data_IF_492868212717
#
_entry.id   IF_492868212717
#
_cell.length_a   1.000
_cell.length_b   1.000
_cell.length_c   1.000
_cell.angle_alpha   90.00
_cell.angle_beta   90.00
_cell.angle_gamma   90.00
#
_symmetry.space_group_name_H-M   'P 1'
#
loop_
_entity.id
_entity.type
_entity.pdbx_description
1 polymer ?
#
# COMPACT_ATOMS: atom_id res chain seq x y z
N UNK A 1 -22.12 6.46 -14.13
CA UNK A 1 -22.04 7.63 -13.79
C UNK A 1 -20.58 7.67 -13.42
N UNK A 2 -20.29 9.41 -13.89
CA UNK A 2 -18.96 9.68 -13.90
C UNK A 2 -18.77 10.44 -12.33
N UNK A 3 -18.22 10.10 -11.45
CA UNK A 3 -17.36 11.21 -10.30
C UNK A 3 -17.20 12.28 -11.28
N UNK A 4 -17.89 13.69 -11.47
CA UNK A 4 -17.42 14.88 -11.47
C UNK A 4 -17.30 15.85 -10.74
N UNK A 5 -15.74 15.82 -9.73
CA UNK A 5 -15.31 16.56 -8.86
C UNK A 5 -15.39 17.98 -8.87
N UNK A 6 -16.39 18.41 -8.88
CA UNK A 6 -16.73 20.01 -8.59
C UNK A 6 -15.60 21.08 -9.67
N UNK A 7 -16.09 21.50 -10.35
CA UNK A 7 -15.39 22.64 -11.67
C UNK A 7 -16.48 23.02 -12.49
N UNK A 8 -16.72 23.95 -12.91
CA UNK A 8 -17.03 24.81 -14.28
C UNK A 8 -16.33 25.04 -14.71
N UNK A 9 -16.03 23.85 -16.03
CA UNK A 9 -15.43 24.32 -17.06
C UNK A 9 -14.82 23.02 -17.70
N UNK A 10 -14.29 23.62 -19.82
CA UNK A 10 -13.60 21.92 -20.23
C UNK A 10 -11.98 21.82 -19.45
N UNK A 11 -11.73 22.70 -18.64
CA UNK A 11 -10.09 22.11 -18.10
C UNK A 11 -10.35 21.15 -16.72
N UNK A 12 -10.10 20.15 -16.65
CA UNK A 12 -9.97 19.81 -16.20
C UNK A 12 -9.05 20.29 -14.34
N UNK A 13 -9.46 19.78 -12.94
CA UNK A 13 -8.97 20.79 -11.79
C UNK A 13 -7.34 19.87 -11.60
N UNK A 14 -6.58 20.36 -10.67
CA UNK A 14 -5.17 19.47 -10.89
C UNK A 14 -5.77 18.27 -9.92
N UNK A 15 -6.55 18.00 -8.65
CA UNK A 15 -6.93 17.13 -8.30
C UNK A 15 -7.28 16.33 -8.75
N UNK A 16 -8.08 16.17 -10.13
CA UNK A 16 -8.56 15.34 -10.70
C UNK A 16 -7.76 14.63 -11.83
N UNK A 17 -7.09 15.84 -11.97
CA UNK A 17 -5.40 15.36 -13.35
C UNK A 17 -4.35 14.24 -12.12
N UNK A 18 -4.34 14.71 -10.48
CA UNK A 18 -3.66 14.53 -9.51
C UNK A 18 -4.31 12.46 -9.24
N UNK A 19 -5.31 12.36 -8.80
CA UNK A 19 -6.28 11.51 -8.62
C UNK A 19 -6.22 9.96 -10.35
N UNK A 20 -5.97 11.26 -11.30
CA UNK A 20 -6.23 9.95 -12.40
C UNK A 20 -4.74 9.54 -12.61
N UNK A 21 -3.69 9.95 -12.37
CA UNK A 21 -1.82 9.76 -12.53
C UNK A 21 -1.66 8.95 -11.23
N UNK A 22 -2.20 8.82 -9.67
CA UNK A 22 -1.74 8.10 -8.90
C UNK A 22 -2.52 6.48 -8.93
N UNK A 23 -4.07 6.34 -9.64
CA UNK A 23 -4.64 5.51 -10.30
C UNK A 23 -3.86 4.20 -10.06
N UNK A 24 -3.01 4.15 -11.22
CA UNK A 24 -2.58 2.94 -11.92
C UNK A 24 -1.62 2.15 -11.00
N UNK A 25 -0.81 3.25 -10.15
CA UNK A 25 0.08 2.70 -9.04
C UNK A 25 -0.48 1.71 -8.06
N UNK A 26 -1.90 2.92 -7.51
CA UNK A 26 -2.40 1.81 -6.53
C UNK A 26 -3.00 0.73 -6.85
N UNK A 27 -3.23 0.45 -8.09
CA UNK A 27 -4.01 -0.94 -8.99
C UNK A 27 -2.82 -1.62 -8.52
N UNK A 28 -1.76 -1.48 -8.87
CA UNK A 28 -0.39 -2.30 -9.14
C UNK A 28 -0.26 -2.72 -7.16
N UNK A 29 -0.17 -1.90 -6.43
CA UNK A 29 0.13 -2.76 -4.74
C UNK A 29 -0.67 -3.56 -4.74
N UNK A 30 -2.52 -2.92 -4.70
CA UNK A 30 -3.67 -3.55 -4.43
C UNK A 30 -3.19 -5.41 -4.99
N UNK A 31 -3.06 -4.93 -6.32
CA UNK A 31 -2.82 -6.39 -7.23
C UNK A 31 -1.38 -7.60 -6.52
N UNK A 32 -0.62 -7.06 -6.30
CA UNK A 32 0.85 -7.50 -5.42
C UNK A 32 0.32 -8.23 -4.31
N UNK A 33 -0.45 -7.50 -3.70
CA UNK A 33 -1.20 -7.88 -2.18
C UNK A 33 -1.64 -8.88 -2.16
N UNK A 34 -2.89 -8.88 -3.07
CA UNK A 34 -3.83 -9.57 -3.20
C UNK A 34 -3.17 -10.79 -3.87
N UNK A 35 -2.33 -11.10 -5.02
CA UNK A 35 -1.86 -12.26 -5.28
C UNK A 35 -0.97 -13.06 -4.43
N UNK A 36 -0.31 -11.88 -3.63
CA UNK A 36 0.49 -13.01 -2.70
C UNK A 36 -0.63 -13.55 -1.42
N UNK A 37 -1.53 -13.16 -1.15
CA UNK A 37 -2.80 -13.52 0.13
C UNK A 37 -3.08 -14.63 -0.76
N UNK A 38 -3.20 -14.50 -2.02
CA UNK A 38 -4.13 -15.64 -2.69
C UNK A 38 -2.92 -17.26 -3.29
N UNK A 39 -1.47 -16.43 -3.17
CA UNK A 39 -0.23 -17.57 -3.46
C UNK A 39 -0.08 -18.34 -2.08
N UNK A 40 -0.68 -17.74 -1.14
CA UNK A 40 -0.44 -18.63 0.15
C UNK A 40 -1.71 -19.86 -0.27
N UNK A 41 -2.59 -19.29 -0.90
CA UNK A 41 -3.27 -20.65 -1.03
C UNK A 41 -3.20 -21.59 -2.18
N UNK A 42 -2.50 -20.81 -3.68
CA UNK A 42 -2.23 -21.54 -4.32
C UNK A 42 -0.67 -21.45 -5.10
N UNK A 43 -0.01 -22.25 -5.01
CA UNK A 43 1.35 -22.35 -5.28
C UNK A 43 1.82 -21.81 -6.55
N UNK A 44 0.96 -22.33 -7.70
CA UNK A 44 0.79 -21.46 -9.14
C UNK A 44 0.89 -19.82 -9.12
N UNK A 45 0.39 -19.02 -7.96
CA UNK A 45 0.59 -17.78 -8.11
C UNK A 45 1.51 -17.36 -7.80
N UNK A 46 2.95 -17.93 -7.09
CA UNK A 46 3.95 -17.42 -7.14
C UNK A 46 5.07 -17.06 -8.16
N UNK A 47 4.45 -17.98 -9.36
CA UNK A 47 4.96 -17.79 -10.90
C UNK A 47 4.66 -16.85 -11.00
N UNK A 48 3.48 -16.03 -10.47
CA UNK A 48 2.72 -14.68 -11.33
C UNK A 48 3.76 -13.91 -10.23
N UNK A 49 3.51 -13.78 -9.63
CA UNK A 49 4.19 -13.15 -8.58
C UNK A 49 5.91 -12.53 -9.29
N UNK A 50 6.83 -13.50 -9.30
CA UNK A 50 7.95 -13.63 -9.84
C UNK A 50 7.81 -12.47 -10.62
N UNK A 51 6.91 -12.29 -11.58
CA UNK A 51 6.78 -11.62 -13.32
C UNK A 51 6.01 -10.57 -12.69
N UNK A 52 5.96 -9.71 -11.89
CA UNK A 52 4.83 -8.95 -11.58
C UNK A 52 4.87 -7.88 -12.25
N UNK A 53 6.17 -7.16 -12.80
CA UNK A 53 6.22 -6.52 -13.79
C UNK A 53 5.65 -6.63 -14.97
N UNK A 54 6.10 -8.04 -15.55
CA UNK A 54 5.53 -8.14 -16.67
C UNK A 54 4.34 -8.23 -16.95
N UNK A 55 3.68 -9.20 -15.54
CA UNK A 55 2.05 -9.40 -15.43
C UNK A 55 1.41 -7.93 -15.29
N UNK A 56 2.16 -7.18 -14.64
CA UNK A 56 1.17 -5.67 -14.64
C UNK A 56 1.23 -4.59 -16.18
N UNK A 57 2.66 -4.73 -16.76
CA UNK A 57 2.15 -4.24 -17.87
C UNK A 57 1.76 -4.79 -18.76
N UNK A 58 1.84 -5.73 -18.93
CA UNK A 58 0.81 -6.60 -19.67
C UNK A 58 -0.70 -6.35 -19.69
N UNK A 59 -1.25 -6.16 -18.39
CA UNK A 59 -2.99 -5.57 -18.07
C UNK A 59 -2.92 -4.65 -17.99
N UNK A 60 -1.66 -3.60 -18.20
CA UNK A 60 -1.92 -2.22 -18.57
C UNK A 60 -1.62 -1.81 -20.09
N UNK A 61 -1.17 -2.78 -20.24
CA UNK A 61 -1.33 -2.68 -21.97
C UNK A 61 -2.68 -2.69 -22.79
N UNK A 62 -2.99 -3.73 -22.06
CA UNK A 62 -4.30 -4.31 -22.29
C UNK A 62 -5.84 -3.36 -22.34
N UNK A 63 -5.78 -2.63 -20.91
CA UNK A 63 -6.53 -1.96 -19.98
C UNK A 63 -6.56 -0.40 -21.32
N UNK A 64 -5.29 -0.15 -21.39
CA UNK A 64 -4.97 1.60 -22.07
C UNK A 64 -4.88 1.06 -23.55
N UNK A 65 -5.36 0.11 -24.34
CA UNK A 65 -5.18 -0.01 -25.34
C UNK A 65 -6.75 0.02 -25.79
N UNK A 66 -7.45 -0.79 -24.95
CA UNK A 66 -8.95 -0.72 -24.88
C UNK A 66 -9.38 0.37 -24.63
N UNK A 67 -9.14 1.32 -23.34
CA UNK A 67 -9.70 2.90 -23.38
C UNK A 67 -9.43 3.96 -24.72
N UNK A 68 -8.14 3.58 -24.91
CA UNK A 68 -7.72 4.90 -25.74
C UNK A 68 -8.15 4.35 -27.39
N UNK A 69 -8.73 3.36 -27.42
CA UNK A 69 -9.70 2.92 -28.65
C UNK A 69 -10.45 3.23 -28.62
N UNK A 70 -11.74 3.02 -26.95
CA UNK A 70 -13.40 3.07 -26.73
C UNK A 70 -13.48 4.56 -26.40
N UNK A 71 -12.74 5.10 -25.59
CA UNK A 71 -13.11 6.57 -25.10
C UNK A 71 -12.28 7.35 -25.20
N UNK A 72 -11.22 7.28 -26.48
CA UNK A 72 -10.04 8.34 -26.90
C UNK A 72 -9.13 9.15 -25.18
N UNK A 73 -9.16 8.41 -24.05
CA UNK A 73 -8.73 8.71 -22.80
C UNK A 73 -7.95 7.26 -22.15
N UNK A 74 -6.95 7.75 -21.44
CA UNK A 74 -6.44 6.65 -20.66
C UNK A 74 -7.54 5.95 -19.55
N UNK A 75 -6.86 4.52 -19.09
CA UNK A 75 -8.00 3.85 -18.04
C UNK A 75 -8.44 4.76 -17.04
N UNK A 76 -7.22 5.27 -16.27
CA UNK A 76 -7.86 6.32 -15.14
C UNK A 76 -8.34 7.42 -15.54
N UNK A 77 -7.95 7.98 -16.74
CA UNK A 77 -9.24 8.83 -17.18
C UNK A 77 -9.99 9.10 -17.53
N UNK A 78 -10.89 7.79 -17.93
CA UNK A 78 -11.79 6.91 -18.09
C UNK A 78 -12.49 7.14 -16.96
N UNK A 79 -11.83 6.90 -16.02
CA UNK A 79 -12.79 6.61 -14.95
C UNK A 79 -13.07 8.12 -13.96
N UNK A 80 -12.19 8.76 -14.45
CA UNK A 80 -12.73 10.45 -13.72
C UNK A 80 -13.37 11.29 -14.63
N UNK A 81 -14.34 10.52 -15.74
CA UNK A 81 -14.57 11.61 -17.11
C UNK A 81 -13.84 12.34 -18.17
N UNK A 82 -12.77 11.73 -17.72
CA UNK A 82 -11.74 13.06 -18.94
C UNK A 82 -11.18 11.92 -19.93
N UNK A 83 -11.07 13.02 -20.98
CA UNK A 83 -10.83 12.74 -21.99
C UNK A 83 -9.50 13.36 -22.80
N UNK A 84 -8.58 12.59 -23.71
CA UNK A 84 -7.27 13.21 -24.41
C UNK A 84 -8.33 13.91 -26.35
N UNK A 85 -7.16 15.28 -26.29
CA UNK A 85 -7.88 16.25 -27.35
C UNK A 85 -6.44 15.88 -28.02
N UNK A 86 -6.15 16.14 -29.15
CA UNK A 86 -5.01 17.03 -30.01
C UNK A 86 -5.39 18.22 -29.83
N UNK A 87 -3.93 18.86 -29.20
CA UNK A 87 -4.23 20.42 -29.20
C UNK A 87 -3.39 20.68 -30.59
N UNK A 88 -3.98 21.68 -31.34
CA UNK A 88 -3.24 22.05 -32.31
C UNK A 88 -2.02 23.13 -31.69
N UNK A 89 -0.68 23.06 -31.38
CA UNK A 89 0.27 23.67 -31.58
C UNK A 89 -0.09 25.16 -32.36
N UNK A 90 -0.78 26.20 -32.34
CA UNK A 90 -0.72 27.15 -33.11
C UNK A 90 0.65 27.84 -32.70
N UNK A 91 1.62 27.69 -33.13
CA UNK A 91 3.10 28.30 -34.08
C UNK A 91 2.19 30.11 -33.78
N UNK A 92 2.66 30.62 -32.74
CA UNK A 92 2.40 31.67 -32.93
C UNK A 92 2.80 33.23 -33.89
N UNK A 93 2.65 33.09 -34.85
CA UNK A 93 3.23 33.80 -35.92
C UNK A 93 2.08 33.68 -37.22
N UNK A 94 0.77 33.65 -37.23
CA UNK A 94 0.02 33.87 -37.86
C UNK A 94 -1.42 34.27 -37.42
N UNK A 95 -1.93 35.54 -37.69
CA UNK A 95 -3.16 35.62 -37.34
C UNK A 95 -4.07 35.92 -36.15
N UNK A 96 -3.69 37.52 -35.97
CA UNK A 96 -4.94 38.49 -35.34
C UNK A 96 -6.12 38.40 -35.32
N UNK A 97 -6.55 37.71 -36.55
CA UNK A 97 -7.85 38.06 -37.67
C UNK A 97 -8.54 37.19 -38.10
N UNK A 98 -9.15 36.71 -37.19
CA UNK A 98 -10.50 35.33 -36.83
C UNK A 98 -10.48 35.14 -35.59
N UNK A 99 -11.52 36.15 -35.28
CA UNK A 99 -12.84 36.37 -34.12
C UNK A 99 -13.89 36.33 -34.32
N UNK A 100 -14.54 35.25 -34.71
CA UNK A 100 -16.06 34.71 -34.73
C UNK A 100 -16.31 33.74 -35.65
N UNK A 101 -16.46 32.65 -34.69
CA UNK A 101 -17.53 31.62 -35.23
C UNK A 101 -17.13 30.21 -33.92
N UNK A 102 -17.79 30.43 -33.01
CA UNK A 102 -17.63 29.22 -32.13
C UNK A 102 -18.09 27.88 -32.93
N UNK A 103 -17.06 26.81 -33.36
CA UNK A 103 -16.89 25.85 -33.84
C UNK A 103 -15.97 25.11 -33.87
N UNK A 104 -15.82 24.80 -32.61
CA UNK A 104 -14.83 23.59 -31.99
C UNK A 104 -14.54 22.33 -32.75
N UNK A 105 -14.22 22.33 -33.51
CA UNK A 105 -13.96 21.10 -34.54
C UNK A 105 -13.46 20.23 -33.38
N UNK A 106 -13.88 19.14 -33.05
CA UNK A 106 -13.61 18.31 -32.30
C UNK A 106 -13.36 16.96 -33.19
N UNK A 107 -11.65 17.27 -33.56
CA UNK A 107 -10.82 16.54 -33.92
C UNK A 107 -10.45 15.17 -33.31
N UNK A 108 -10.73 13.81 -33.20
CA UNK A 108 -10.52 13.23 -32.27
C UNK A 108 -8.98 12.60 -32.26
N UNK A 109 -7.94 12.15 -31.92
CA UNK A 109 -6.68 11.53 -31.60
C UNK A 109 -6.43 10.38 -32.95
N UNK A 110 -5.35 11.07 -33.69
CA UNK A 110 -4.26 10.57 -34.79
C UNK A 110 -4.30 9.24 -34.03
N UNK A 111 -3.98 8.13 -35.00
CA UNK A 111 -3.88 6.72 -35.09
C UNK A 111 -2.41 6.78 -34.17
N UNK A 112 -1.77 7.57 -34.69
CA UNK A 112 0.20 7.78 -34.35
C UNK A 112 0.18 7.73 -32.72
N UNK A 113 -0.93 9.31 -32.19
CA UNK A 113 -0.61 9.89 -31.14
C UNK A 113 -1.53 9.12 -30.00
N UNK A 114 -2.35 7.97 -30.48
CA UNK A 114 -2.75 6.94 -29.65
C UNK A 114 -1.97 5.78 -29.22
N UNK A 115 -1.05 5.04 -30.37
CA UNK A 115 0.16 4.41 -30.32
C UNK A 115 0.93 5.06 -29.13
N UNK A 116 1.74 6.21 -29.97
CA UNK A 116 2.74 6.69 -28.91
C UNK A 116 1.98 7.07 -27.66
N UNK A 117 0.67 7.91 -27.14
CA UNK A 117 0.22 7.43 -25.60
C UNK A 117 0.44 5.94 -24.99
N UNK A 118 0.06 4.97 -25.69
CA UNK A 118 -0.18 3.91 -24.29
C UNK A 118 1.45 3.30 -24.30
N UNK A 119 2.51 3.65 -25.41
CA UNK A 119 3.83 3.17 -25.42
C UNK A 119 4.44 4.52 -24.26
N UNK A 120 4.15 6.02 -23.78
CA UNK A 120 4.59 6.41 -22.98
C UNK A 120 3.71 5.99 -21.63
N UNK A 121 2.73 5.74 -21.50
CA UNK A 121 2.05 5.14 -20.67
C UNK A 121 2.33 3.73 -19.76
N UNK A 122 2.67 2.41 -20.63
CA UNK A 122 2.91 1.64 -20.37
C UNK A 122 4.50 1.17 -20.22
N UNK A 123 5.27 1.46 -21.64
CA UNK A 123 6.64 1.28 -22.18
C UNK A 123 7.11 1.59 -21.19
N UNK A 124 7.10 2.95 -20.72
CA UNK A 124 8.12 3.86 -20.42
C UNK A 124 7.83 3.58 -18.92
N UNK A 125 6.62 3.55 -17.61
CA UNK A 125 7.12 3.21 -17.07
C UNK A 125 7.63 1.64 -16.82
N UNK A 126 7.15 0.33 -17.42
CA UNK A 126 7.80 -0.45 -17.18
C UNK A 126 9.54 -0.55 -17.44
N UNK A 127 10.12 0.06 -18.35
CA UNK A 127 11.69 0.29 -18.62
C UNK A 127 11.61 1.40 -17.03
N UNK A 128 11.34 1.85 -16.19
CA UNK A 128 11.37 2.76 -15.30
C UNK A 128 11.71 2.07 -14.25
N UNK A 129 10.37 1.29 -13.76
CA UNK A 129 11.00 -0.07 -12.56
C UNK A 129 11.71 -0.75 -13.20
N UNK A 130 12.25 -1.67 -14.08
CA UNK A 130 13.30 -2.47 -14.38
C UNK A 130 14.78 -1.24 -14.44
N UNK A 131 14.67 -0.26 -14.37
CA UNK A 131 16.21 0.30 -14.22
C UNK A 131 16.21 0.63 -12.76
N UNK A 132 14.97 0.75 -11.76
CA UNK A 132 14.90 0.80 -10.79
C UNK A 132 15.63 -0.24 -9.91
N UNK A 133 14.79 -1.32 -10.48
CA UNK A 133 15.34 -2.66 -9.48
C UNK A 133 16.31 -3.17 -9.98
N UNK A 134 17.08 -2.94 -11.27
CA UNK A 134 18.60 -3.09 -11.05
C UNK A 134 19.49 -2.01 -10.52
N UNK A 135 18.88 -1.18 -10.53
CA UNK A 135 19.70 0.07 -9.33
C UNK A 135 20.03 -0.09 -8.18
N UNK A 136 18.58 -0.65 -7.24
CA UNK A 136 18.63 -1.28 -6.41
C UNK A 136 19.42 -2.26 -5.84
N UNK A 137 18.96 -3.35 -6.40
CA UNK A 137 19.84 -4.66 -6.88
C UNK A 137 21.19 -3.92 -6.49
N UNK A 138 22.04 -3.62 -7.65
CA UNK A 138 23.04 -3.03 -7.26
C UNK A 138 23.83 -2.20 -6.27
N UNK A 139 22.63 -1.14 -5.73
CA UNK A 139 22.93 -0.06 -4.61
C UNK A 139 22.84 -0.89 -3.36
N UNK A 140 22.43 -2.24 -2.91
CA UNK A 140 21.77 -3.52 -1.79
C UNK A 140 23.18 -4.04 -1.94
N UNK A 141 23.88 -4.73 -2.93
CA UNK A 141 24.86 -5.09 -3.11
C UNK A 141 26.03 -4.71 -2.55
N UNK A 142 26.27 -3.36 -2.86
CA UNK A 142 27.00 -2.27 -2.86
C UNK A 142 27.36 -1.80 -1.07
N UNK A 143 26.59 -1.81 -0.80
CA UNK A 143 25.70 -1.78 0.71
C UNK A 143 26.09 -2.40 2.10
N UNK A 144 25.69 -3.65 1.19
CA UNK A 144 25.70 -4.91 2.46
C UNK A 144 27.64 -5.39 1.75
N UNK A 145 28.30 -4.98 0.84
CA UNK A 145 29.76 -5.49 0.75
C UNK A 145 30.44 -4.27 2.08
N UNK A 146 29.61 -3.00 1.73
CA UNK A 146 30.53 -1.95 2.40
C UNK A 146 30.42 -2.31 3.98
N UNK A 147 29.10 -3.08 4.44
CA UNK A 147 28.59 -3.30 6.21
C UNK A 147 29.29 -4.40 6.25
N UNK A 148 29.56 -5.37 5.68
CA UNK A 148 29.91 -6.81 5.92
C UNK A 148 31.54 -7.69 5.07
N UNK A 149 31.86 -6.57 4.60
CA UNK A 149 33.05 -6.75 4.01
C UNK A 149 32.73 -7.49 2.96
N UNK A 150 33.81 -8.09 1.72
CA UNK A 150 33.85 -8.77 0.64
C UNK A 150 33.61 -9.95 1.35
N UNK A 151 32.10 -10.32 1.64
CA UNK A 151 32.07 -11.93 2.10
C UNK A 151 31.93 -12.13 0.66
N UNK A 152 32.71 -13.69 0.69
CA UNK A 152 32.93 -14.79 -0.46
C UNK A 152 31.67 -15.59 -0.12
N UNK A 153 31.02 -15.40 -1.49
CA UNK A 153 29.38 -15.71 -1.88
C UNK A 153 29.60 -17.25 -1.88
N UNK A 154 29.83 -17.73 -0.95
CA UNK A 154 29.81 -19.30 -1.08
C UNK A 154 28.74 -20.18 -0.23
N UNK A 155 28.08 -19.39 0.82
CA UNK A 155 27.38 -20.12 1.48
C UNK A 155 26.09 -20.58 1.77
N UNK A 156 25.26 -20.44 0.53
CA UNK A 156 24.06 -20.38 0.05
C UNK A 156 23.80 -21.40 -1.72
N UNK A 157 24.68 -22.58 -1.99
CA UNK A 157 24.29 -23.52 -2.22
C UNK A 157 25.08 -25.01 -1.73
N UNK A 158 24.00 -25.52 -0.83
CA UNK A 158 24.84 -27.04 -0.42
C UNK A 158 23.69 -27.87 -0.69
N UNK A 159 23.65 -28.08 -2.27
CA UNK A 159 23.14 -28.94 -3.28
C UNK A 159 23.57 -30.37 -2.51
N UNK A 160 22.61 -31.28 -1.91
CA UNK A 160 22.90 -32.68 -1.63
C UNK A 160 23.05 -33.56 -2.93
N UNK A 161 24.14 -34.22 -2.78
CA UNK A 161 25.33 -35.30 -3.40
C UNK A 161 23.69 -35.77 -4.96
N UNK A 162 24.77 -35.94 -5.83
CA UNK A 162 24.41 -37.36 -6.36
C UNK A 162 25.67 -37.57 -7.33
N UNK A 163 26.73 -38.28 -7.30
CA UNK A 163 27.89 -39.05 -7.50
C UNK A 163 27.40 -39.94 -8.75
N UNK A 164 28.01 -39.63 -10.08
CA UNK A 164 27.87 -40.50 -11.21
C UNK A 164 28.65 -39.79 -12.60
N UNK A 165 29.73 -40.74 -12.57
CA UNK A 165 30.71 -40.23 -13.78
C UNK A 165 30.72 -40.01 -14.75
N UNK A 166 31.92 -39.34 -14.93
CA UNK A 166 32.78 -38.99 -16.55
C UNK A 166 32.05 -38.33 -17.72
N UNK A 167 32.50 -37.33 -18.15
CA UNK A 167 33.58 -37.15 -19.31
C UNK A 167 33.90 -36.02 -19.93
N UNK A 168 34.88 -36.10 -20.13
CA UNK A 168 35.58 -35.01 -20.57
C UNK A 168 35.78 -35.27 -22.27
N UNK A 169 35.02 -34.13 -22.30
CA UNK A 169 35.19 -33.46 -24.10
C UNK A 169 34.93 -31.94 -24.18
N UNK A 170 35.29 -31.23 -24.83
CA UNK A 170 34.93 -30.23 -25.19
C UNK A 170 34.88 -28.95 -24.32
N UNK A 171 35.58 -27.90 -24.12
CA UNK A 171 35.41 -27.13 -23.18
C UNK A 171 36.41 -25.80 -23.96
N UNK A 172 36.62 -25.30 -24.61
CA UNK A 172 37.66 -24.22 -24.92
C UNK A 172 37.16 -23.18 -26.09
N UNK A 173 35.37 -23.15 -26.25
CA UNK A 173 35.32 -22.03 -26.64
C UNK A 173 33.96 -21.29 -26.48
N UNK A 174 33.24 -21.96 -25.59
CA UNK A 174 32.16 -20.99 -24.59
C UNK A 174 33.17 -20.16 -23.45
N UNK A 175 33.91 -19.97 -23.08
CA UNK A 175 34.35 -19.35 -21.84
C UNK A 175 34.72 -17.79 -22.32
N UNK A 176 34.80 -17.38 -23.64
CA UNK A 176 35.71 -16.27 -24.31
C UNK A 176 34.79 -15.40 -24.53
N UNK A 177 32.95 -15.74 -24.93
CA UNK A 177 32.20 -15.04 -25.10
C UNK A 177 31.51 -14.68 -23.74
N UNK A 178 31.49 -15.62 -23.04
CA UNK A 178 30.32 -15.64 -21.69
C UNK A 178 31.59 -14.45 -20.90
N UNK A 179 32.75 -14.33 -21.05
CA UNK A 179 33.59 -13.14 -20.50
C UNK A 179 33.33 -11.75 -21.30
N UNK A 180 33.33 -11.69 -22.33
CA UNK A 180 32.81 -10.13 -22.86
C UNK A 180 31.43 -9.94 -22.54
N UNK A 181 30.35 -10.70 -22.61
CA UNK A 181 28.93 -10.23 -22.32
C UNK A 181 29.13 -9.72 -20.73
N UNK A 182 30.00 -10.17 -19.77
CA UNK A 182 29.66 -10.04 -18.47
C UNK A 182 30.51 -9.10 -18.13
N UNK A 183 31.86 -8.64 -18.94
CA UNK A 183 32.36 -7.49 -18.82
C UNK A 183 31.69 -6.10 -19.10
N UNK A 184 30.78 -6.17 -20.72
CA UNK A 184 30.08 -5.39 -21.13
C UNK A 184 28.88 -4.99 -19.73
N UNK A 185 28.15 -6.02 -19.71
CA UNK A 185 26.92 -6.11 -18.20
C UNK A 185 27.35 -5.66 -17.36
N UNK A 186 28.77 -5.92 -16.61
CA UNK A 186 29.27 -4.91 -15.21
C UNK A 186 29.48 -3.32 -16.07
N UNK A 187 29.87 -3.18 -17.13
CA UNK A 187 30.49 -1.74 -17.31
C UNK A 187 29.04 -0.92 -17.44
N UNK A 188 27.81 -1.64 -18.31
CA UNK A 188 26.32 -0.96 -18.03
C UNK A 188 25.71 -0.93 -17.23
N UNK A 189 25.95 -2.07 -16.00
CA UNK A 189 25.67 -2.16 -14.52
C UNK A 189 26.45 -0.48 -13.89
N UNK A 190 27.32 -0.47 -14.10
CA UNK A 190 28.16 1.33 -13.44
C UNK A 190 27.92 2.06 -14.00
N UNK A 191 27.44 2.22 -15.47
CA UNK A 191 26.93 3.58 -16.01
C UNK A 191 25.56 3.38 -16.00
N UNK A 192 24.70 2.82 -15.12
CA UNK A 192 23.21 2.51 -15.22
C UNK A 192 23.41 2.97 -13.75
N UNK A 193 24.45 2.68 -12.57
CA UNK A 193 24.42 2.88 -11.42
C UNK A 193 24.48 4.33 -11.24
N UNK A 194 25.85 5.10 -11.63
CA UNK A 194 25.84 6.34 -11.83
C UNK A 194 24.82 7.36 -12.61
N UNK A 195 24.52 6.71 -13.92
CA UNK A 195 23.08 7.51 -15.02
C UNK A 195 21.69 7.73 -14.28
N UNK A 196 21.74 6.70 -13.57
CA UNK A 196 20.04 6.70 -12.48
C UNK A 196 19.60 7.54 -12.22
N UNK A 197 20.41 7.67 -10.93
CA UNK A 197 19.78 8.84 -10.30
C UNK A 197 19.59 10.13 -10.96
N UNK A 198 20.63 10.66 -11.85
CA UNK A 198 20.67 11.79 -12.22
C UNK A 198 19.53 12.52 -13.80
N UNK A 199 19.07 10.42 -14.27
CA UNK A 199 18.02 10.94 -14.70
C UNK A 199 16.83 10.58 -14.08
N UNK A 200 16.96 10.04 -13.30
CA UNK A 200 15.70 9.97 -12.54
C UNK A 200 14.92 11.70 -11.47
N UNK A 201 16.28 12.08 -11.22
CA UNK A 201 16.15 13.54 -10.40
C UNK A 201 15.76 14.34 -11.76
N UNK A 202 15.51 14.60 -12.76
CA UNK A 202 15.41 15.42 -13.98
C UNK A 202 14.33 14.98 -14.52
N UNK A 203 13.80 13.75 -14.78
CA UNK A 203 12.68 13.65 -14.99
C UNK A 203 11.12 13.73 -13.81
N UNK A 204 11.61 13.73 -12.47
CA UNK A 204 10.70 13.79 -11.24
C UNK A 204 10.95 15.44 -11.01
N UNK A 205 11.62 15.97 -11.91
CA UNK A 205 12.18 17.98 -11.35
C UNK A 205 11.17 18.14 -12.36
N UNK A 206 11.12 17.43 -13.66
CA UNK A 206 10.59 18.03 -14.67
C UNK A 206 9.07 17.54 -14.64
N UNK A 207 8.52 16.69 -14.16
CA UNK A 207 7.05 16.11 -13.63
C UNK A 207 6.87 17.44 -12.73
N UNK A 208 7.40 17.42 -11.36
CA UNK A 208 7.00 18.69 -10.53
C UNK A 208 7.11 20.03 -11.53
N UNK A 209 7.84 20.10 -12.22
CA UNK A 209 7.83 21.53 -13.07
C UNK A 209 6.53 21.68 -13.71
N UNK A 210 6.27 20.72 -14.92
CA UNK A 210 4.55 20.92 -15.56
C UNK A 210 3.58 21.07 -14.12
N UNK A 211 4.08 19.62 -13.46
CA UNK A 211 2.53 19.81 -12.35
C UNK A 211 2.16 21.74 -11.72
N UNK A 212 3.32 22.32 -11.25
CA UNK A 212 3.68 23.63 -10.86
C UNK A 212 2.97 24.56 -11.56
N UNK A 213 3.31 24.43 -13.16
CA UNK A 213 2.98 25.19 -14.11
C UNK A 213 1.67 25.01 -14.51
N UNK A 214 1.08 24.14 -14.19
CA UNK A 214 -0.54 23.48 -14.35
C UNK A 214 -1.50 24.13 -12.98
N UNK A 215 -0.93 24.19 -11.88
CA UNK A 215 -1.42 24.57 -10.97
C UNK A 215 -1.94 25.85 -10.88
N UNK A 216 -0.64 26.62 -11.13
CA UNK A 216 -0.29 28.33 -11.40
C UNK A 216 -1.06 29.05 -13.15
N UNK A 217 -1.61 27.62 -13.62
CA UNK A 217 -3.01 28.16 -15.15
C UNK A 217 -1.32 28.56 -16.35
N UNK A 218 -0.25 28.78 -15.73
CA UNK A 218 0.44 28.73 -16.87
C UNK A 218 0.79 27.98 -18.31
N UNK A 219 0.35 26.97 -17.51
CA UNK A 219 0.38 26.01 -19.04
C UNK A 219 -0.97 24.97 -19.12
N UNK A 220 -1.83 24.77 -20.27
CA UNK A 220 -2.80 23.78 -20.31
C UNK A 220 -1.68 21.97 -20.17
N UNK A 221 -0.87 21.90 -20.33
CA UNK A 221 -0.45 20.86 -19.74
C UNK A 221 0.27 19.89 -19.06
N UNK A 222 -0.12 18.93 -18.51
CA UNK A 222 -0.29 18.65 -16.99
C UNK A 222 1.45 17.36 -16.45
N UNK A 223 1.75 16.82 -17.85
CA UNK A 223 2.91 16.17 -18.18
C UNK A 223 3.66 16.63 -19.31
N UNK A 224 5.18 16.10 -19.07
CA UNK A 224 6.34 16.00 -20.29
C UNK A 224 5.55 15.80 -21.47
N UNK A 225 5.21 13.66 -21.25
CA UNK A 225 4.35 13.68 -22.28
C UNK A 225 3.37 13.63 -23.43
N UNK A 226 2.10 14.55 -22.29
CA UNK A 226 1.10 15.19 -22.78
C UNK A 226 1.62 16.15 -23.98
N UNK A 227 2.63 17.32 -23.30
CA UNK A 227 3.27 18.41 -24.18
C UNK A 227 4.49 17.60 -25.34
N UNK A 228 4.76 16.36 -25.32
CA UNK A 228 5.27 16.05 -26.24
C UNK A 228 4.98 15.62 -27.49
N UNK A 229 3.56 15.10 -27.36
CA UNK A 229 2.68 14.30 -28.16
C UNK A 229 1.42 15.79 -28.78
N UNK A 230 1.55 16.75 -28.12
CA UNK A 230 0.76 17.80 -28.18
C UNK A 230 -0.78 17.46 -27.59
N UNK A 231 -0.71 16.93 -26.64
CA UNK A 231 -2.05 16.27 -26.64
C UNK A 231 -2.99 17.02 -25.01
N UNK A 232 -4.37 17.82 -25.14
CA UNK A 232 -4.30 18.63 -23.56
C UNK A 232 -6.00 17.46 -23.28
N UNK A 233 -5.70 17.22 -21.94
CA UNK A 233 -6.70 16.46 -20.95
C UNK A 233 -8.17 17.59 -21.03
N UNK A 234 -9.22 17.23 -21.26
CA UNK A 234 -10.23 17.84 -21.44
C UNK A 234 -11.82 16.93 -20.27
N UNK A 235 -12.65 17.36 -20.04
CA UNK A 235 -13.87 16.85 -19.27
C UNK A 235 -14.80 16.34 -20.77
N UNK A 236 -15.02 15.25 -20.10
CA UNK A 236 -16.18 14.35 -21.35
C UNK A 236 -17.62 14.79 -21.00
N UNK A 237 -18.13 15.77 -22.18
CA UNK A 237 -19.74 15.84 -22.01
C UNK A 237 -20.61 14.71 -22.08
N UNK A 238 -21.45 14.74 -21.76
CA UNK A 238 -22.36 13.26 -21.62
C UNK A 238 -23.22 13.26 -23.21
N UNK A 239 -23.03 14.49 -24.04
CA UNK A 239 -23.25 13.99 -25.64
C UNK A 239 -22.49 13.14 -26.38
N UNK A 240 -21.22 13.76 -26.13
CA UNK A 240 -20.14 13.06 -26.50
C UNK A 240 -19.60 11.42 -26.16
N UNK A 241 -20.33 10.85 -25.20
CA UNK A 241 -20.32 9.45 -24.29
C UNK A 241 -21.29 8.74 -25.17
N UNK A 242 -22.66 9.62 -25.53
CA UNK A 242 -23.53 8.79 -26.32
C UNK A 242 -23.18 8.66 -27.83
N UNK A 243 -22.50 9.59 -28.28
CA UNK A 243 -21.80 9.40 -29.75
C UNK A 243 -20.41 8.26 -29.42
N UNK A 244 -20.14 8.12 -28.32
CA UNK A 244 -19.26 7.11 -28.53
C UNK A 244 -19.73 5.55 -28.45
N UNK A 245 -20.81 5.65 -27.21
CA UNK A 245 -21.22 4.31 -26.81
C UNK A 245 -22.24 3.66 -28.72
N UNK A 246 -22.70 4.57 -29.39
CA UNK A 246 -23.16 4.56 -30.49
C UNK A 246 -22.06 4.28 -31.71
N UNK A 247 -20.73 4.55 -31.90
CA UNK A 247 -19.58 4.57 -32.62
C UNK A 247 -18.93 3.10 -32.08
N UNK A 248 -19.01 2.89 -31.05
CA UNK A 248 -18.10 1.63 -30.63
C UNK A 248 -19.10 0.18 -31.10
N UNK A 249 -20.33 0.58 -30.53
CA UNK A 249 -21.91 -0.42 -31.43
C UNK A 249 -21.82 -1.13 -32.75
N UNK A 250 -21.62 0.31 -33.61
CA UNK A 250 -21.19 -0.26 -35.23
C UNK A 250 -19.87 -0.83 -35.37
N UNK A 251 -18.90 -0.51 -34.36
CA UNK A 251 -17.43 -1.10 -34.77
C UNK A 251 -17.60 -2.72 -34.44
N UNK A 252 -18.33 -2.93 -33.46
CA UNK A 252 -18.54 -4.27 -32.64
C UNK A 252 -19.44 -4.93 -33.84
N UNK A 253 -20.34 -4.45 -34.03
CA UNK A 253 -20.94 -5.07 -34.94
C UNK A 253 -20.13 -5.39 -36.28
N UNK A 254 -19.52 -4.41 -37.11
CA UNK A 254 -18.37 -5.36 -38.15
C UNK A 254 -17.65 -6.02 -37.81
N UNK A 255 -16.93 -5.73 -36.70
CA UNK A 255 -15.91 -7.03 -36.40
C UNK A 255 -16.80 -8.20 -36.40
N UNK A 256 -17.72 -8.09 -35.69
CA UNK A 256 -18.62 -9.80 -35.76
C UNK A 256 -19.01 -10.10 -37.19
N UNK A 257 -18.96 -9.19 -37.63
CA UNK A 257 -19.45 -9.58 -39.24
C UNK A 257 -17.93 -10.29 -40.23
N UNK A 258 -16.74 -9.38 -39.77
CA UNK A 258 -15.81 -9.73 -40.50
C UNK A 258 -15.32 -11.18 -40.03
N UNK A 259 -15.74 -11.96 -38.73
CA UNK A 259 -15.35 -13.40 -38.74
C UNK A 259 -15.52 -13.93 -40.33
N UNK A 260 -14.58 -14.78 -40.21
CA UNK A 260 -14.20 -16.00 -40.67
C UNK A 260 -14.18 -17.11 -40.60
N UNK A 261 -14.83 -18.33 -40.74
CA UNK A 261 -15.07 -19.89 -40.18
C UNK A 261 -15.94 -20.38 -40.78
N UNK A 262 -16.13 -21.61 -40.21
CA UNK A 262 -17.37 -22.58 -40.11
C UNK A 262 -18.37 -22.05 -39.11
N UNK A 263 -19.80 -22.54 -38.73
CA UNK A 263 -20.94 -21.47 -37.90
C UNK A 263 -20.92 -21.97 -36.70
N UNK A 264 -19.96 -23.17 -35.89
CA UNK A 264 -19.56 -23.18 -34.56
C UNK A 264 -19.04 -22.65 -33.92
N UNK A 265 -17.94 -22.32 -35.15
CA UNK A 265 -16.45 -21.62 -34.76
C UNK A 265 -16.30 -20.22 -34.73
N UNK A 266 -17.29 -19.77 -35.80
CA UNK A 266 -17.79 -17.86 -35.85
C UNK A 266 -18.80 -18.17 -34.42
N UNK A 267 -19.97 -18.93 -33.72
CA UNK A 267 -20.19 -18.74 -32.48
C UNK A 267 -19.50 -18.36 -31.18
N UNK A 268 -18.78 -19.73 -31.38
CA UNK A 268 -17.59 -19.36 -29.99
C UNK A 268 -16.63 -18.18 -29.85
N UNK A 269 -15.74 -17.89 -31.11
CA UNK A 269 -15.26 -16.73 -31.09
C UNK A 269 -16.14 -15.58 -31.04
N UNK A 270 -17.21 -15.32 -31.50
CA UNK A 270 -18.17 -13.85 -31.66
C UNK A 270 -19.23 -14.03 -29.68
N UNK A 271 -19.16 -15.29 -29.34
CA UNK A 271 -19.34 -15.38 -27.93
C UNK A 271 -18.14 -14.64 -26.88
N UNK A 272 -16.74 -15.46 -26.89
CA UNK A 272 -15.94 -15.39 -26.88
C UNK A 272 -14.95 -13.28 -26.86
N UNK A 273 -15.39 -13.06 -27.84
CA UNK A 273 -15.07 -11.51 -28.45
C UNK A 273 -16.27 -10.91 -27.69
N UNK A 274 -17.59 -11.22 -27.13
CA UNK A 274 -18.65 -10.93 -26.93
C UNK A 274 -18.61 -10.44 -25.05
N UNK A 275 -17.78 -11.68 -24.83
CA UNK A 275 -17.56 -11.70 -23.23
C UNK A 275 -16.13 -10.64 -22.69
N UNK A 276 -15.63 -11.28 -23.99
CA UNK A 276 -13.87 -10.31 -23.54
C UNK A 276 -14.29 -8.85 -23.41
N UNK A 277 -15.00 -8.31 -24.62
CA UNK A 277 -15.45 -6.97 -24.72
C UNK A 277 -16.65 -6.30 -23.29
N UNK A 278 -17.28 -7.41 -23.17
CA UNK A 278 -18.17 -6.96 -21.98
C UNK A 278 -17.81 -6.69 -20.56
N UNK A 279 -16.46 -7.99 -20.21
CA UNK A 279 -15.19 -8.14 -19.30
C UNK A 279 -14.57 -6.28 -19.43
N UNK A 280 -14.42 -5.89 -20.14
CA UNK A 280 -13.22 -4.81 -20.79
C UNK A 280 -14.36 -3.68 -20.61
N UNK A 281 -15.42 -3.40 -20.60
CA UNK A 281 -16.63 -2.51 -20.42
C UNK A 281 -16.37 -2.11 -19.48
N UNK A 282 -17.11 -3.14 -19.03
CA UNK A 282 -17.58 -3.53 -17.20
C UNK A 282 -16.37 -3.31 -16.14
N UNK A 283 -15.49 -3.63 -16.59
CA UNK A 283 -13.90 -3.76 -15.81
C UNK A 283 -13.80 -2.39 -14.84
N UNK A 284 -14.90 -1.32 -15.64
CA UNK A 284 -14.42 0.25 -14.96
C UNK A 284 -15.40 0.22 -13.84
N UNK A 285 -16.41 -0.43 -14.05
CA UNK A 285 -17.78 -0.26 -12.87
C UNK A 285 -17.76 -1.64 -12.07
N UNK A 286 -16.85 -2.71 -12.42
CA UNK A 286 -16.25 -3.78 -11.83
C UNK A 286 -15.47 -3.44 -10.75
N UNK A 287 -14.52 -2.47 -10.76
CA UNK A 287 -13.64 -2.22 -10.09
C UNK A 287 -14.13 -1.20 -8.62
N UNK A 288 -14.99 -0.10 -9.12
CA UNK A 288 -15.70 0.67 -8.57
C UNK A 288 -16.62 -0.13 -7.22
N UNK A 289 -17.42 -1.24 -7.86
CA UNK A 289 -18.35 -2.67 -7.45
C UNK A 289 -17.41 -2.54 -6.31
N UNK A 290 -16.24 -3.41 -6.69
CA UNK A 290 -14.65 -4.23 -5.86
C UNK A 290 -14.69 -3.40 -4.54
N UNK A 291 -13.91 -2.02 -4.97
CA UNK A 291 -13.59 -1.35 -3.68
C UNK A 291 -14.61 -0.62 -2.64
N UNK A 292 -16.16 -0.78 -3.15
CA UNK A 292 -17.32 -0.54 -2.47
C UNK A 292 -17.48 -1.73 -1.60
N UNK A 293 -17.42 -2.85 -2.05
CA UNK A 293 -17.39 -4.61 -1.60
C UNK A 293 -16.19 -4.43 -0.67
N UNK A 294 -14.97 -4.27 -0.53
CA UNK A 294 -13.84 -4.16 -0.24
C UNK A 294 -14.06 -3.75 1.34
N UNK A 295 -14.51 -2.13 1.14
CA UNK A 295 -14.95 -1.19 2.18
C UNK A 295 -15.98 -1.25 3.31
N UNK A 296 -16.91 -2.30 2.37
CA UNK A 296 -17.97 -2.91 3.31
C UNK A 296 -17.10 -4.07 4.47
N UNK A 297 -16.84 -4.68 3.42
CA UNK A 297 -16.12 -6.07 4.00
C UNK A 297 -15.27 -5.20 5.12
N UNK A 298 -14.37 -4.62 5.31
CA UNK A 298 -13.20 -3.77 6.08
C UNK A 298 -14.69 -3.44 7.25
N UNK A 299 -15.39 -2.50 7.10
CA UNK A 299 -15.75 -1.89 7.93
C UNK A 299 -16.49 -3.21 8.86
N UNK A 300 -17.09 -4.21 8.28
CA UNK A 300 -17.53 -5.37 9.02
C UNK A 300 -16.61 -5.84 9.37
N UNK A 301 -15.36 -6.74 8.78
CA UNK A 301 -14.45 -7.52 9.92
C UNK A 301 -13.63 -6.18 11.43
N UNK A 302 -13.49 -5.09 10.94
CA UNK A 302 -12.86 -4.13 11.93
C UNK A 302 -14.23 -3.95 13.00
N UNK A 303 -15.27 -3.47 12.65
CA UNK A 303 -16.26 -3.65 13.72
C UNK A 303 -16.54 -5.25 14.54
N UNK A 304 -16.16 -6.42 13.81
CA UNK A 304 -16.06 -7.77 14.58
C UNK A 304 -14.55 -7.34 15.50
N UNK A 305 -13.68 -6.89 15.29
CA UNK A 305 -12.55 -6.86 15.68
C UNK A 305 -12.95 -5.70 17.17
N UNK A 306 -13.43 -4.63 17.41
CA UNK A 306 -13.76 -3.93 18.05
C UNK A 306 -14.68 -4.69 19.38
N UNK A 307 -15.66 -5.55 18.67
CA UNK A 307 -16.13 -6.01 19.61
C UNK A 307 -15.52 -7.00 20.32
N UNK A 308 -14.52 -7.81 20.03
CA UNK A 308 -13.58 -9.28 20.17
C UNK A 308 -12.89 -8.63 21.18
N UNK A 309 -12.02 -7.21 20.60
CA UNK A 309 -11.09 -6.42 21.44
C UNK A 309 -11.89 -5.61 22.59
N UNK A 310 -13.11 -5.43 22.44
CA UNK A 310 -13.09 -4.30 23.63
C UNK A 310 -12.79 -5.56 24.90
N UNK A 311 -12.05 -4.93 25.87
CA UNK A 311 -11.93 -5.41 27.27
C UNK A 311 -12.84 -5.93 27.95
N UNK A 312 -13.34 -7.49 28.10
CA UNK A 312 -14.29 -7.53 28.85
C UNK A 312 -14.26 -6.82 30.71
N UNK A 313 -14.58 -5.91 30.65
CA UNK A 313 -14.88 -5.23 32.01
C UNK A 313 -14.88 -6.05 33.13
N UNK A 314 -14.71 -6.82 33.72
CA UNK A 314 -14.73 -8.29 34.93
C UNK A 314 -15.19 -7.20 36.04
N UNK A 315 -16.01 -7.09 36.65
CA UNK A 315 -15.88 -6.45 37.42
C UNK A 315 -15.18 -6.35 38.88
N UNK A 316 -14.21 -5.72 39.19
CA UNK A 316 -13.28 -5.83 40.41
C UNK A 316 -13.90 -6.75 41.20
N UNK A 317 -13.11 -8.06 41.45
CA UNK A 317 -13.64 -8.88 42.38
C UNK A 317 -13.85 -8.23 44.09
N UNK A 318 -14.83 -9.02 44.54
CA UNK A 318 -14.93 -8.15 45.48
C UNK A 318 -13.97 -7.86 46.87
N UNK A 319 -13.53 -7.21 47.84
CA UNK A 319 -12.31 -7.33 48.30
C UNK A 319 -12.41 -8.01 49.36
N UNK A 320 -11.20 -8.56 49.56
CA UNK A 320 -10.88 -9.41 51.18
C UNK A 320 -11.73 -9.22 51.70
N UNK A 321 -12.46 -10.36 53.04
CA UNK A 321 -12.53 -10.14 53.95
C UNK A 321 -12.19 -9.50 55.49
N UNK A 322 -12.18 -8.83 56.05
CA UNK A 322 -11.18 -8.50 56.56
C UNK A 322 -10.75 -9.56 57.39
N UNK A 323 -9.24 -9.31 57.98
CA UNK A 323 -8.57 -10.85 59.19
C UNK A 323 -9.54 -10.76 60.57
N UNK A 324 -10.12 -11.68 60.73
CA UNK A 324 -10.61 -11.78 61.62
C UNK A 324 -9.30 -12.16 63.30
N UNK A 325 -10.04 -11.19 63.86
CA UNK A 325 -9.07 -11.19 65.67
C UNK A 325 -9.68 -12.91 65.70
N UNK A 326 -8.10 -13.30 66.34
CA UNK A 326 -7.88 -14.64 66.45
C UNK A 326 -8.59 -14.72 68.26
N UNK A 327 -9.00 -15.65 68.44
CA UNK A 327 -9.67 -16.23 69.91
C UNK A 327 -8.54 -16.23 71.07
N UNK A 328 -7.56 -16.22 70.69
CA UNK A 328 -6.26 -16.09 72.09
C UNK A 328 -5.25 -14.82 72.00
N UNK A 329 -5.66 -13.91 70.44
CA UNK A 329 -5.41 -13.00 70.41
C UNK A 329 -5.73 -12.12 71.17
N UNK A 330 -4.72 -10.63 71.00
CA UNK A 330 -5.07 -9.88 72.07
C UNK A 330 -6.20 -9.02 71.44
N UNK A 331 -7.38 -8.56 72.45
CA UNK A 331 -8.49 -7.67 72.35
C UNK A 331 -7.76 -6.46 71.47
N UNK A 332 -9.24 -6.00 70.39
CA UNK A 332 -8.96 -4.77 70.04
C UNK A 332 -9.57 -3.70 70.77
N UNK A 333 -9.17 -2.52 71.66
CA UNK A 333 -9.71 -1.11 71.97
C UNK A 333 -10.99 -0.50 71.24
N UNK A 334 -11.78 -0.36 72.00
CA UNK A 334 -13.07 0.19 71.48
C UNK A 334 -13.05 1.52 70.40
N UNK A 335 -11.44 2.44 71.07
CA UNK A 335 -10.82 3.70 70.24
C UNK A 335 -9.88 3.10 68.79
N UNK A 336 -10.08 3.18 68.15
CA UNK A 336 -9.48 3.50 67.05
C UNK A 336 -7.65 4.00 66.85
N UNK A 337 -7.71 4.93 67.84
CA UNK A 337 -6.52 5.88 67.93
C UNK A 337 -5.75 4.93 69.21
N UNK A 338 -6.17 4.60 69.80
CA UNK A 338 -5.06 3.32 70.76
C UNK A 338 -4.99 2.20 69.83
N UNK A 339 -3.03 2.11 70.86
CA UNK A 339 -2.92 1.00 70.54
C UNK A 339 -2.86 -0.31 71.48
N UNK A 340 -3.34 -1.18 70.96
CA UNK A 340 -3.62 -2.69 71.24
C UNK A 340 -2.69 -3.47 72.53
N UNK A 341 -1.51 -2.96 72.27
CA UNK A 341 -0.06 -2.91 72.94
C UNK A 341 0.52 -2.21 74.12
N UNK A 342 0.13 -1.39 73.94
CA UNK A 342 0.67 -0.46 75.40
C UNK A 342 -0.55 0.13 75.81
N UNK A 343 -1.58 0.47 75.29
CA UNK A 343 -3.18 1.14 75.81
C UNK A 343 -2.49 2.00 75.74
N UNK A 344 -1.93 3.53 75.03
CA UNK A 344 -1.96 4.62 74.59
C UNK A 344 -2.06 4.74 73.74
N UNK A 345 -2.77 6.65 73.58
CA UNK A 345 -2.74 6.73 71.97
C UNK A 345 -1.55 6.75 71.18
N UNK A 346 -1.62 6.20 69.71
CA UNK A 346 -0.74 5.71 69.20
C UNK A 346 0.56 6.84 68.61
N UNK A 347 1.64 6.25 68.79
CA UNK A 347 2.93 7.12 68.50
C UNK A 347 3.68 6.39 67.26
N UNK A 348 3.91 7.40 66.71
CA UNK A 348 4.42 6.73 64.69
C UNK A 348 3.54 5.47 64.46
N UNK A 349 2.29 5.92 64.17
CA UNK A 349 1.32 4.42 63.87
C UNK A 349 1.68 3.53 62.61
N UNK A 350 2.21 2.08 62.84
CA UNK A 350 2.78 1.36 61.54
C UNK A 350 1.49 0.16 62.03
N UNK A 351 1.59 -0.19 60.67
CA UNK A 351 0.58 -1.02 59.78
C UNK A 351 1.37 -2.66 59.99
N UNK A 352 0.92 -3.81 60.27
CA UNK A 352 1.49 -5.21 59.97
C UNK A 352 0.71 -5.57 58.80
N UNK A 353 0.87 -5.73 57.75
CA UNK A 353 0.54 -5.92 56.24
C UNK A 353 -0.05 -6.98 56.14
N UNK A 354 0.37 -8.73 56.61
CA UNK A 354 -0.11 -9.37 57.15
C UNK A 354 -1.48 -9.34 57.66
N UNK A 355 -2.23 -8.52 58.89
CA UNK A 355 -3.34 -8.92 58.97
C UNK A 355 -3.67 -7.45 59.22
N UNK A 356 -3.09 -6.49 58.71
CA UNK A 356 -3.77 -5.19 58.26
C UNK A 356 -4.14 -4.36 59.92
N UNK A 357 -3.66 -4.75 60.83
CA UNK A 357 -3.83 -3.90 62.44
C UNK A 357 -2.51 -3.03 62.20
N UNK A 358 -2.89 -1.73 63.38
CA UNK A 358 -2.11 -0.58 63.83
C UNK A 358 -2.03 -0.58 64.64
N UNK A 359 -0.68 -0.55 65.21
CA UNK A 359 0.06 -0.23 66.48
C UNK A 359 1.31 1.23 66.60
N UNK A 360 1.61 1.27 67.81
CA UNK A 360 3.04 2.08 67.90
C UNK A 360 4.25 1.36 67.17
N UNK A 361 4.92 1.91 66.45
CA UNK A 361 6.35 1.33 65.84
C UNK A 361 6.92 0.83 66.86
N UNK A 362 7.34 0.91 68.26
CA UNK A 362 7.99 0.59 68.79
C UNK A 362 7.51 -0.74 69.36
N UNK A 363 6.42 -0.47 69.62
CA UNK A 363 5.74 -1.66 70.49
C UNK A 363 5.26 -3.05 69.68
N UNK A 364 5.06 -2.75 68.45
CA UNK A 364 4.88 -3.90 67.11
C UNK A 364 6.34 -4.79 67.31
N UNK A 365 7.55 -3.81 66.60
CA UNK A 365 8.72 -3.94 66.70
C UNK A 365 9.36 -4.84 67.84
N UNK A 366 9.20 -4.65 68.42
CA UNK A 366 9.47 -6.02 69.94
C UNK A 366 8.52 -6.80 70.18
N UNK A 367 7.58 -6.84 69.49
CA UNK A 367 7.00 -8.19 69.86
C UNK A 367 7.02 -8.98 68.26
N UNK A 368 7.10 -8.23 67.37
CA UNK A 368 7.19 -9.35 66.18
C UNK A 368 8.66 -9.95 66.21
N UNK A 369 9.99 -8.98 66.84
CA UNK A 369 10.96 -9.16 66.43
C UNK A 369 11.46 -10.18 67.82
N UNK A 370 10.37 -10.61 68.52
CA UNK A 370 10.37 -11.59 69.90
C UNK A 370 9.72 -12.84 69.70
N UNK A 371 8.56 -12.78 69.17
CA UNK A 371 7.43 -13.64 68.62
C UNK A 371 7.37 -14.06 67.55
N UNK A 372 7.65 -13.65 66.65
CA UNK A 372 7.46 -13.82 65.15
C UNK A 372 5.99 -14.26 64.16
N UNK A 373 5.45 -13.02 65.14
CA UNK A 373 3.89 -13.36 64.57
C UNK A 373 2.93 -11.96 64.73
N UNK A 374 1.73 -11.77 64.85
CA UNK A 374 1.14 -10.68 64.79
C UNK A 374 0.48 -11.12 66.21
N UNK A 375 0.33 -9.73 67.31
CA UNK A 375 -0.32 -10.25 68.62
C UNK A 375 -2.17 -9.86 68.49
N UNK A 376 -2.65 -9.53 67.55
CA UNK A 376 -3.83 -9.57 66.97
C UNK A 376 -4.49 -10.59 66.39
N UNK A 377 -3.73 -11.53 65.43
CA UNK A 377 -4.19 -12.45 64.69
C UNK A 377 -3.60 -13.43 64.78
N UNK A 378 -2.43 -13.73 65.45
CA UNK A 378 -1.38 -14.69 65.47
C UNK A 378 -0.73 -15.46 64.33
N UNK A 379 -1.18 -14.64 63.39
CA UNK A 379 -0.24 -15.22 62.16
C UNK A 379 0.99 -14.71 61.70
N UNK A 380 1.56 -15.62 61.30
CA UNK A 380 3.37 -15.62 61.28
C UNK A 380 3.36 -14.21 60.68
N UNK A 381 4.58 -13.30 61.50
CA UNK A 381 4.49 -12.12 60.44
C UNK A 381 6.41 -11.75 60.82
N UNK A 382 7.23 -11.20 60.20
CA UNK A 382 8.69 -10.83 59.89
C UNK A 382 8.53 -9.09 59.93
N UNK A 383 9.22 -8.87 60.80
CA UNK A 383 10.40 -7.52 60.60
C UNK A 383 10.22 -6.59 59.80
N UNK A 384 10.22 -7.01 58.95
CA UNK A 384 10.22 -6.23 57.15
C UNK A 384 8.78 -5.79 56.84
N UNK A 385 7.42 -6.89 57.15
CA UNK A 385 6.13 -6.51 57.18
C UNK A 385 5.83 -5.90 58.18
N UNK A 386 6.21 -4.65 58.76
CA UNK A 386 5.91 -3.78 59.26
C UNK A 386 5.94 -2.38 58.54
N UNK A 387 4.85 -1.79 58.29
CA UNK A 387 5.21 -0.26 57.73
C UNK A 387 4.74 0.62 58.45
N UNK A 388 5.69 1.51 58.16
CA UNK A 388 4.86 2.92 58.95
C UNK A 388 4.25 3.60 58.22
N UNK A 389 2.91 3.96 58.64
CA UNK A 389 2.20 4.66 57.89
C UNK A 389 2.33 6.37 58.56
N UNK A 390 2.68 7.24 57.44
CA UNK A 390 2.82 8.28 57.76
C UNK A 390 0.75 9.02 57.16
N UNK A 391 0.77 10.32 58.55
CA UNK A 391 -0.09 10.55 57.85
C UNK A 391 -0.09 12.59 57.56
N UNK A 392 -0.39 12.69 55.77
CA UNK A 392 0.11 14.23 55.87
C UNK A 392 -1.17 14.78 56.36
N UNK A 393 -0.69 15.46 57.84
CA UNK A 393 -1.03 16.24 58.39
C UNK A 393 -2.01 17.71 57.39
#
# INVERSE_FOLDING_TARGET
MLFQVGGQGARPTFFEMAAAQQLPSSLRGALTYSIGVLALRRPFLHKVLDYEDEFFALLMLVLETHSLRTTDASFSESLYGLRRRAAKIRTKQADIRSKSSDGIQHSGLERRQRVLSVVFLVVLPYFKSKLHSIYNKEREARLQASLWGPGDGRFEDVDYFDEGEASIASRTSTETEGSMRTRLAKNIQKIIGACYPWVHATTEGLTFSYQLLYLLDATGFYSVGLHALGIHVCRATGQELMDTSSRISKIRSRERERLRGPPWLKAVQGTLLKCAYAVLDYAQTGLIAAVFIFKMMEWWYQSAEERMSAPTVYPPPPPPPPPKVAKDGIPLPPDRTICPLCSQKRANPSVVTVSGFVFCYACIHKYVSQYKRCPVTLMPADVDQIRRLFHDV
#
